data_IF_751968701505
#
_entry.id   IF_751968701505
#
_cell.length_a   1.000
_cell.length_b   1.000
_cell.length_c   1.000
_cell.angle_alpha   90.00
_cell.angle_beta   90.00
_cell.angle_gamma   90.00
#
_symmetry.space_group_name_H-M   'P 1'
#
loop_
_entity.id
_entity.type
_entity.pdbx_description
1 polymer ?
#
# COMPACT_ATOMS: atom_id res chain seq x y z
N UNK A 1 2.97 11.16 -11.66
CA UNK A 1 2.71 10.01 -10.82
C UNK A 1 2.04 8.48 -12.01
N UNK A 2 2.35 7.75 -11.78
CA UNK A 2 1.96 6.63 -12.44
C UNK A 2 0.47 5.82 -11.81
N UNK A 3 -0.87 6.16 -12.63
CA UNK A 3 -1.60 5.76 -11.57
C UNK A 3 -1.17 4.17 -11.45
N UNK A 4 -1.58 4.08 -9.87
CA UNK A 4 -1.61 2.50 -9.40
C UNK A 4 -2.61 1.90 -10.35
N UNK A 5 -2.29 0.76 -11.03
CA UNK A 5 -3.49 -0.27 -11.72
C UNK A 5 -3.57 -0.55 -10.94
N UNK A 6 -5.16 -0.39 -10.36
CA UNK A 6 -6.10 -1.25 -8.75
C UNK A 6 -6.80 -2.24 -9.62
N UNK A 7 -7.19 -2.53 -10.96
CA UNK A 7 -7.71 -3.43 -11.92
C UNK A 7 -7.55 -4.72 -11.20
N UNK A 8 -6.75 -5.32 -10.64
CA UNK A 8 -6.37 -6.93 -9.97
C UNK A 8 -6.68 -6.75 -8.55
N UNK A 9 -7.06 -5.61 -7.95
CA UNK A 9 -6.70 -5.34 -6.37
C UNK A 9 -8.38 -6.16 -5.72
N UNK A 10 -8.15 -6.74 -5.04
CA UNK A 10 -9.42 -7.47 -3.97
C UNK A 10 -10.06 -6.09 -3.23
N UNK A 11 -11.40 -6.81 -3.21
CA UNK A 11 -12.37 -5.82 -2.73
C UNK A 11 -12.00 -5.79 -1.07
N UNK A 12 -11.93 -6.41 -0.62
CA UNK A 12 -10.92 -6.50 0.86
C UNK A 12 -10.11 -5.14 0.89
N UNK A 13 -8.77 -5.22 -0.01
CA UNK A 13 -7.58 -4.83 0.04
C UNK A 13 -8.25 -3.28 -0.25
N UNK A 14 -9.26 -3.00 -1.14
CA UNK A 14 -9.90 -2.17 -2.08
C UNK A 14 -10.27 -1.11 -1.11
N UNK A 15 -11.61 -1.83 -0.18
CA UNK A 15 -12.02 -1.09 1.09
C UNK A 15 -10.97 -0.67 2.14
N UNK A 16 -10.29 -1.19 2.51
CA UNK A 16 -8.56 -0.74 3.28
C UNK A 16 -7.92 0.17 2.68
N UNK A 17 -8.12 0.48 1.53
CA UNK A 17 -7.12 1.62 0.77
C UNK A 17 -8.06 2.76 0.93
N UNK A 18 -9.14 2.86 -0.06
CA UNK A 18 -9.87 3.53 -0.72
C UNK A 18 -10.87 3.90 0.78
N UNK A 19 -12.09 3.16 1.03
CA UNK A 19 -12.48 4.28 2.08
C UNK A 19 -12.07 5.02 3.01
N UNK A 20 -12.08 5.94 3.49
CA UNK A 20 -11.98 6.99 4.25
C UNK A 20 -11.77 6.47 5.74
N UNK A 21 -12.36 5.00 6.11
CA UNK A 21 -12.39 4.72 7.53
C UNK A 21 -11.85 3.38 7.44
N UNK A 22 -11.09 3.05 6.04
CA UNK A 22 -10.40 2.29 5.73
C UNK A 22 -9.02 1.92 6.30
N UNK A 23 -8.44 0.94 6.91
CA UNK A 23 -7.25 0.72 7.88
C UNK A 23 -6.36 1.58 7.35
N UNK A 24 -5.99 1.61 5.91
CA UNK A 24 -4.64 1.84 5.05
C UNK A 24 -4.80 2.84 4.22
N UNK A 25 -6.49 3.62 4.31
CA UNK A 25 -6.23 4.88 3.79
C UNK A 25 -5.27 5.92 4.22
N UNK A 26 -5.04 5.68 5.44
CA UNK A 26 -4.16 6.61 5.64
C UNK A 26 -2.54 6.76 4.68
N UNK A 27 -2.19 5.50 4.45
CA UNK A 27 -0.89 4.92 3.95
C UNK A 27 -1.30 5.34 2.43
N UNK A 28 -2.12 5.08 1.79
CA UNK A 28 -2.97 5.33 0.60
C UNK A 28 -2.33 6.64 0.44
N UNK A 29 -3.17 7.86 1.13
CA UNK A 29 -2.98 9.20 1.33
C UNK A 29 -1.29 9.58 1.27
N UNK A 30 -0.48 8.97 1.92
CA UNK A 30 0.63 9.30 2.71
C UNK A 30 1.48 8.80 1.18
N UNK A 31 1.26 7.86 -0.03
CA UNK A 31 2.05 7.35 -1.12
C UNK A 31 1.62 8.65 -2.11
N UNK A 32 0.22 9.72 -1.78
CA UNK A 32 0.02 10.37 -2.89
C UNK A 32 1.11 12.00 -2.36
N UNK A 33 1.43 11.81 -1.91
CA UNK A 33 2.02 13.02 -1.30
C UNK A 33 3.96 12.83 -1.32
N UNK A 34 4.09 11.84 -1.33
CA UNK A 34 5.48 11.29 -1.29
C UNK A 34 6.15 10.73 -2.87
N UNK A 35 6.36 11.02 -4.16
CA UNK A 35 7.18 10.67 -4.99
C UNK A 35 8.26 9.45 -5.08
N UNK A 36 9.28 9.36 -3.70
CA UNK A 36 9.70 8.33 -3.79
C UNK A 36 8.63 7.05 -3.69
N UNK A 37 7.89 6.97 -2.54
CA UNK A 37 6.82 5.85 -2.87
C UNK A 37 6.47 5.72 -3.93
N UNK A 38 6.43 4.20 -4.55
CA UNK A 38 5.63 4.00 -5.79
C UNK A 38 5.00 2.07 -5.33
N UNK A 39 3.71 1.92 -6.47
CA UNK A 39 3.55 0.92 -5.45
C UNK A 39 2.67 -0.27 -7.00
N UNK A 40 2.81 -1.32 -6.60
CA UNK A 40 1.99 -2.27 -7.62
C UNK A 40 1.60 -3.32 -7.56
N UNK A 41 0.13 -4.01 -7.35
CA UNK A 41 -0.62 -4.81 -7.24
C UNK A 41 -0.34 -6.48 -7.91
N UNK A 42 0.06 -6.84 -6.87
CA UNK A 42 0.46 -8.12 -7.77
C UNK A 42 -0.12 -9.23 -7.32
N UNK A 43 -0.35 -10.26 -7.12
CA UNK A 43 -1.00 -11.69 -6.31
C UNK A 43 -2.53 -11.27 -5.70
N UNK A 44 -2.89 -10.37 -6.03
CA UNK A 44 -3.87 -9.04 -5.05
C UNK A 44 -3.63 -8.72 -3.42
N UNK A 45 -2.38 -8.31 -3.52
CA UNK A 45 -1.98 -7.40 -2.19
C UNK A 45 -0.97 -6.33 -3.00
N UNK A 46 -1.24 -5.21 -2.33
CA UNK A 46 0.06 -4.21 -2.39
C UNK A 46 1.13 -4.32 -2.13
N UNK A 47 1.96 -4.44 -3.55
CA UNK A 47 3.81 -3.85 -3.11
C UNK A 47 4.03 -2.68 -2.90
N UNK A 48 4.26 -2.32 -2.16
CA UNK A 48 4.87 -0.48 -2.07
C UNK A 48 6.26 -0.71 -1.68
N UNK A 49 7.26 0.69 -2.57
CA UNK A 49 8.67 0.69 -2.80
C UNK A 49 8.63 1.55 -2.29
N UNK A 50 9.64 2.12 -1.82
CA UNK A 50 10.59 3.57 -1.45
C UNK A 50 12.07 3.31 -2.39
N UNK A 51 12.37 4.37 -3.66
CA UNK A 51 13.36 4.19 -4.01
C UNK A 51 13.68 2.90 -5.00
N UNK A 52 12.79 2.62 -5.60
CA UNK A 52 12.89 1.30 -6.13
C UNK A 52 12.95 -0.16 -5.19
N UNK A 53 12.94 0.18 -4.05
CA UNK A 53 13.71 -0.91 -2.97
C UNK A 53 11.97 -1.09 -2.15
N UNK A 54 11.29 -2.57 -2.36
CA UNK A 54 10.63 -2.74 -1.72
C UNK A 54 10.56 -2.67 0.12
N UNK A 55 9.44 -2.13 0.66
CA UNK A 55 9.70 -1.85 1.96
C UNK A 55 8.28 -2.61 2.72
N UNK A 56 7.33 -2.70 1.98
CA UNK A 56 5.41 -2.97 2.78
C UNK A 56 5.00 -3.87 2.01
N UNK A 57 4.43 -4.85 2.37
CA UNK A 57 3.11 -5.49 1.14
C UNK A 57 1.88 -5.49 2.18
N UNK A 58 1.08 -5.10 1.80
CA UNK A 58 -0.79 -4.69 2.52
C UNK A 58 -1.63 -6.15 1.60
N UNK A 59 -1.68 -7.03 2.18
CA UNK A 59 -2.77 -7.90 2.08
C UNK A 59 -4.42 -8.03 2.27
N UNK A 60 -5.25 -8.11 1.46
CA UNK A 60 -6.52 -8.14 1.97
C UNK A 60 -7.21 -8.54 3.12
N UNK A 61 -6.92 -9.96 3.61
CA UNK A 61 -7.35 -10.61 4.61
C UNK A 61 -6.20 -10.50 5.57
N UNK A 62 -5.22 -10.89 5.45
CA UNK A 62 -3.84 -11.14 5.88
C UNK A 62 -3.06 -9.91 6.20
N UNK A 63 -2.50 -10.40 7.28
CA UNK A 63 -1.70 -9.54 8.42
C UNK A 63 -0.47 -8.30 7.20
N UNK A 64 -0.16 -7.42 7.21
CA UNK A 64 0.71 -6.78 6.54
C UNK A 64 2.26 -6.82 6.50
N UNK A 65 3.14 -6.76 5.86
CA UNK A 65 4.25 -7.72 5.57
C UNK A 65 5.36 -6.64 5.72
N UNK A 66 5.64 -6.24 6.58
CA UNK A 66 6.75 -5.04 6.21
C UNK A 66 8.21 -6.19 6.10
N UNK A 67 8.69 -5.57 4.75
CA UNK A 67 10.21 -6.07 4.14
C UNK A 67 11.36 -5.56 4.61
N UNK A 68 11.12 -4.17 4.51
CA UNK A 68 12.58 -3.46 5.18
C UNK A 68 11.50 -1.92 5.57
N UNK A 69 12.49 -1.73 7.03
CA UNK A 69 12.33 -0.49 7.85
C UNK A 69 12.05 0.40 7.10
N UNK A 70 11.17 1.61 6.95
CA UNK A 70 10.85 2.66 6.17
C UNK A 70 9.60 3.40 7.59
N UNK A 71 9.77 4.98 6.70
CA UNK A 71 8.57 5.68 7.48
C UNK A 71 7.50 4.95 7.30
N UNK A 72 7.02 4.71 6.14
CA UNK A 72 5.77 4.12 5.66
C UNK A 72 4.98 3.12 6.72
N UNK A 73 5.81 2.25 6.79
CA UNK A 73 5.60 1.11 8.50
C UNK A 73 5.14 1.38 9.52
N UNK A 74 5.92 2.68 9.97
CA UNK A 74 5.47 2.85 11.21
C UNK A 74 3.79 3.36 11.26
N UNK A 75 3.68 3.86 9.97
CA UNK A 75 1.65 4.01 9.48
C UNK A 75 1.09 3.08 10.12
N UNK A 76 1.48 1.48 9.97
CA UNK A 76 0.79 0.71 10.01
C UNK A 76 0.11 0.15 12.17
N UNK A 77 -1.54 0.58 12.24
CA UNK A 77 -1.72 -0.11 13.25
C UNK A 77 -2.27 -1.02 13.61
#
# INVERSE_FOLDING_TARGET
MDKIDTTNMCSHLQKKLFDEEGVYNHIWKAMQNDDELTAVVRSRQLHIYRNAKKVLVLAGKAAPKIIRDDKICEMIK
#
